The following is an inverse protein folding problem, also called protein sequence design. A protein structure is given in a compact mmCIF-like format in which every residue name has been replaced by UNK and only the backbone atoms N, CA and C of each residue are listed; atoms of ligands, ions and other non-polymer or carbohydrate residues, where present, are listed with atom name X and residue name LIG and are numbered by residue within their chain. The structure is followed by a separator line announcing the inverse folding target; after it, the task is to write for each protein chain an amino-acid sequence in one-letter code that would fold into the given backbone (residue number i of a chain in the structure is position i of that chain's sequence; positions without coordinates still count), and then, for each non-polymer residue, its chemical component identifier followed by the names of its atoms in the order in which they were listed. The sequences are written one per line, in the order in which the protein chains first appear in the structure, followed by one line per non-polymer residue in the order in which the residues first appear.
data_IF_283100245304
#
_entry.id   IF_283100245304
#
_cell.length_a   1.000
_cell.length_b   1.000
_cell.length_c   1.000
_cell.angle_alpha   90.00
_cell.angle_beta   90.00
_cell.angle_gamma   90.00
#
_symmetry.space_group_name_H-M   'P 1'
#
loop_
_entity.id
_entity.type
_entity.pdbx_description
1 polymer ?
#
# COMPACT_ATOMS: atom_id res chain seq x y z
N UNK A 1 31.01 16.17 34.87
CA UNK A 1 31.01 15.25 33.85
C UNK A 1 31.82 14.00 34.09
N UNK A 2 31.24 13.12 33.11
CA UNK A 2 31.98 11.84 32.22
C UNK A 2 30.65 10.84 31.42
N UNK A 3 31.10 11.55 30.45
CA UNK A 3 30.12 10.49 29.48
C UNK A 3 30.80 8.77 29.30
N UNK A 4 29.79 8.30 29.44
CA UNK A 4 30.06 6.96 29.00
C UNK A 4 29.24 6.24 28.00
N UNK A 5 30.21 6.48 26.65
CA UNK A 5 29.84 6.43 24.96
C UNK A 5 29.76 4.51 25.70
N UNK A 6 28.40 3.97 25.17
CA UNK A 6 28.11 2.71 24.86
C UNK A 6 28.59 2.25 22.92
N UNK A 7 29.58 1.59 23.02
CA UNK A 7 29.95 0.89 22.02
C UNK A 7 28.50 0.70 21.01
N UNK A 8 28.69 1.22 19.53
CA UNK A 8 28.48 0.96 18.45
C UNK A 8 28.75 -0.88 18.14
N UNK A 9 28.02 -1.74 18.85
CA UNK A 9 27.96 -3.09 18.71
C UNK A 9 27.23 -3.36 17.32
N UNK A 10 27.47 -3.80 16.58
CA UNK A 10 26.94 -4.31 15.21
C UNK A 10 25.43 -4.75 15.07
N UNK A 11 24.39 -3.99 14.45
CA UNK A 11 23.51 -4.46 14.62
C UNK A 11 23.19 -5.48 13.26
N UNK A 12 23.25 -6.42 13.72
CA UNK A 12 21.98 -7.49 13.24
C UNK A 12 21.03 -6.97 12.70
N UNK A 13 21.13 -7.13 10.88
CA UNK A 13 19.99 -6.64 10.00
C UNK A 13 19.02 -7.47 10.31
N UNK A 14 18.41 -7.24 11.43
CA UNK A 14 16.86 -7.56 11.78
C UNK A 14 15.80 -7.74 10.80
N UNK A 15 15.42 -9.00 10.02
CA UNK A 15 14.52 -8.88 8.79
C UNK A 15 13.59 -8.19 8.94
N UNK A 16 13.10 -7.09 9.82
CA UNK A 16 11.53 -6.52 9.90
C UNK A 16 11.05 -5.98 8.28
N UNK A 17 10.15 -5.14 8.27
CA UNK A 17 9.44 -4.83 7.50
C UNK A 17 10.10 -3.21 7.26
N UNK A 18 10.72 -2.71 6.28
CA UNK A 18 11.33 -1.31 6.06
C UNK A 18 10.24 -0.24 6.54
N UNK A 19 10.43 1.00 6.70
CA UNK A 19 9.31 2.15 7.01
C UNK A 19 8.90 2.09 5.63
N UNK A 20 7.68 2.40 5.54
CA UNK A 20 6.47 2.83 4.28
C UNK A 20 6.94 4.24 3.76
N UNK A 21 7.71 4.94 4.28
CA UNK A 21 8.35 6.13 3.98
C UNK A 21 9.41 6.35 3.49
N UNK A 22 10.23 6.20 4.06
CA UNK A 22 11.68 6.39 3.75
C UNK A 22 12.78 4.90 2.98
N UNK A 23 11.36 3.82 3.28
CA UNK A 23 11.97 2.71 2.74
C UNK A 23 13.28 1.97 3.38
N UNK A 24 13.66 2.70 4.39
CA UNK A 24 14.90 2.39 5.00
C UNK A 24 14.45 1.45 6.54
N UNK A 25 15.27 0.59 7.45
CA UNK A 25 15.05 0.10 8.38
C UNK A 25 14.25 0.91 9.53
N UNK A 26 12.87 0.22 10.15
CA UNK A 26 12.15 1.24 11.22
C UNK A 26 12.80 1.86 12.22
N UNK A 27 13.36 2.77 12.19
CA UNK A 27 13.73 3.67 13.78
C UNK A 27 13.04 4.47 14.77
N UNK A 28 12.98 3.95 15.82
CA UNK A 28 11.85 4.31 17.07
C UNK A 28 10.49 3.91 16.35
N UNK A 29 9.87 3.08 16.49
CA UNK A 29 8.32 2.58 15.87
C UNK A 29 7.80 3.42 16.71
N UNK A 30 6.82 3.78 15.30
CA UNK A 30 5.61 5.01 15.27
C UNK A 30 4.48 4.71 15.10
N UNK A 31 3.14 5.02 15.22
CA UNK A 31 1.61 4.59 14.61
C UNK A 31 0.98 5.87 14.89
N UNK A 32 -0.11 6.00 14.06
CA UNK A 32 -1.54 6.71 14.57
C UNK A 32 -1.97 5.74 15.88
N UNK A 33 -2.95 6.61 16.33
CA UNK A 33 -3.72 5.79 17.55
C UNK A 33 -4.87 4.93 16.79
N UNK A 34 -5.55 5.72 15.08
CA UNK A 34 -6.48 5.21 14.47
C UNK A 34 -6.13 3.52 13.69
N UNK A 35 -4.98 3.43 13.37
CA UNK A 35 -4.60 2.13 12.71
C UNK A 35 -3.03 1.69 13.53
N UNK A 36 -2.69 0.45 13.54
CA UNK A 36 -1.33 -0.16 14.10
C UNK A 36 -0.65 -0.20 12.87
N UNK A 37 -0.37 0.77 11.54
CA UNK A 37 0.45 0.51 10.64
C UNK A 37 1.60 1.35 11.17
N UNK A 38 3.15 0.53 10.93
CA UNK A 38 4.19 1.07 11.81
C UNK A 38 4.83 1.57 10.61
N UNK A 39 5.68 2.78 11.15
CA UNK A 39 6.61 3.71 10.61
C UNK A 39 7.95 3.91 11.36
N UNK A 40 9.03 4.61 11.13
CA UNK A 40 9.94 5.59 11.79
C UNK A 40 8.99 6.91 12.47
N UNK A 41 9.36 7.32 13.48
CA UNK A 41 8.42 8.22 14.72
C UNK A 41 8.89 9.48 13.56
N UNK A 42 10.26 9.83 12.85
CA UNK A 42 10.55 11.11 12.19
C UNK A 42 9.68 11.13 11.21
N UNK A 43 9.29 10.35 10.27
CA UNK A 43 8.95 9.57 8.73
C UNK A 43 7.31 10.02 8.95
N UNK A 44 6.76 9.73 10.14
CA UNK A 44 4.91 9.64 10.72
C UNK A 44 4.90 11.28 11.27
N UNK A 45 6.02 11.49 11.44
CA UNK A 45 5.80 13.34 12.11
C UNK A 45 5.58 13.97 11.17
N UNK A 46 6.83 13.82 10.23
CA UNK A 46 6.68 14.95 8.86
C UNK A 46 5.28 14.81 8.04
N UNK A 47 5.14 13.26 8.07
CA UNK A 47 3.76 13.48 7.00
C UNK A 47 2.36 14.19 7.67
N UNK A 48 2.42 13.97 8.89
CA UNK A 48 1.08 14.41 9.66
C UNK A 48 1.47 16.19 9.46
N UNK A 49 2.30 16.80 9.72
CA UNK A 49 2.89 17.96 9.64
C UNK A 49 2.48 18.19 7.81
N UNK A 50 2.74 17.71 7.14
CA UNK A 50 2.99 18.31 5.68
C UNK A 50 1.11 18.27 5.47
N UNK A 51 0.35 16.83 5.64
CA UNK A 51 -0.91 17.04 5.42
C UNK A 51 -1.70 17.57 6.01
N UNK A 52 -1.43 18.12 7.40
CA UNK A 52 -2.31 18.80 8.67
C UNK A 52 -2.32 20.42 7.53
N UNK A 53 -1.10 20.70 7.16
CA UNK A 53 -0.63 22.34 6.28
C UNK A 53 -1.26 22.23 5.36
N UNK A 54 -1.60 21.16 4.27
CA UNK A 54 -2.73 20.85 3.00
C UNK A 54 -4.01 21.12 3.31
N UNK A 55 -4.61 20.10 4.11
CA UNK A 55 -5.90 20.09 4.32
C UNK A 55 -6.56 20.67 5.53
N UNK A 56 -7.24 21.81 5.01
CA UNK A 56 -8.18 22.00 6.25
C UNK A 56 -9.36 21.09 7.41
N UNK A 57 -8.08 20.42 7.87
CA UNK A 57 -9.23 19.53 8.55
C UNK A 57 -8.09 19.45 9.68
N UNK A 58 -9.54 18.77 10.95
CA UNK A 58 -8.80 18.76 12.41
C UNK A 58 -7.86 17.86 12.44
N UNK A 59 -6.61 17.87 13.39
CA UNK A 59 -5.36 16.86 13.31
C UNK A 59 -6.18 15.19 13.41
N UNK A 60 -7.70 15.21 14.35
CA UNK A 60 -8.18 13.73 14.58
C UNK A 60 -8.42 13.24 13.42
N UNK A 61 -8.54 13.59 11.76
CA UNK A 61 -8.72 13.10 10.96
C UNK A 61 -7.23 13.00 10.20
N UNK A 62 -6.75 12.91 10.39
CA UNK A 62 -5.70 13.04 9.72
C UNK A 62 -5.12 11.40 9.43
N UNK A 63 -5.12 10.64 8.64
CA UNK A 63 -5.00 9.12 8.10
C UNK A 63 -3.49 9.14 7.61
N UNK A 64 -2.84 7.78 8.31
CA UNK A 64 -1.57 7.31 7.81
C UNK A 64 -1.47 7.38 6.06
N UNK A 65 -0.04 6.92 5.73
CA UNK A 65 0.06 6.95 3.92
C UNK A 65 -0.85 5.69 3.91
N UNK A 66 -0.58 4.68 4.43
CA UNK A 66 -1.31 3.25 4.16
C UNK A 66 -2.80 3.27 4.16
N UNK A 67 -3.50 3.71 5.09
CA UNK A 67 -4.89 4.39 5.22
C UNK A 67 -5.10 5.22 3.85
N UNK A 68 -4.64 6.20 4.15
CA UNK A 68 -5.13 7.26 2.94
C UNK A 68 -4.57 6.62 1.25
N UNK A 69 -4.06 5.78 1.16
CA UNK A 69 -3.95 4.79 -0.24
C UNK A 69 -5.03 3.97 -0.59
N UNK A 70 -5.84 3.32 0.88
CA UNK A 70 -6.91 2.57 1.13
C UNK A 70 -7.97 3.47 0.49
N UNK A 71 -7.97 4.65 0.81
CA UNK A 71 -9.18 5.68 0.61
C UNK A 71 -9.09 5.70 -1.06
N UNK A 72 -7.66 6.56 -1.63
CA UNK A 72 -7.81 6.44 -2.93
C UNK A 72 -8.03 5.33 -4.14
N UNK A 73 -7.83 3.99 -3.26
CA UNK A 73 -7.86 2.83 -4.14
C UNK A 73 -9.83 2.83 -3.75
N UNK A 74 -10.28 3.34 -3.02
CA UNK A 74 -11.39 3.01 -2.36
C UNK A 74 -11.59 1.41 -2.49
N UNK A 75 -11.12 0.48 -1.24
CA UNK A 75 -10.22 -0.47 -0.87
C UNK A 75 -11.59 -1.08 -0.38
N UNK A 76 -12.84 -0.17 0.28
CA UNK A 76 -14.09 -1.05 0.65
C UNK A 76 -14.89 -0.83 -0.68
N UNK A 77 -14.90 -0.28 -1.55
CA UNK A 77 -15.60 -0.42 -2.89
C UNK A 77 -15.38 -1.95 -3.64
N UNK A 78 -14.00 -1.71 -3.79
CA UNK A 78 -13.44 -3.31 -4.52
C UNK A 78 -14.14 -4.32 -3.99
N UNK A 79 -13.88 -4.63 -2.22
CA UNK A 79 -14.49 -5.43 -1.58
C UNK A 79 -15.62 -5.74 -1.64
N UNK A 80 -16.83 -4.44 -1.99
CA UNK A 80 -18.44 -4.53 -1.74
C UNK A 80 -18.71 -4.93 -3.14
N UNK A 81 -18.05 -4.38 -4.79
CA UNK A 81 -18.08 -4.64 -5.56
C UNK A 81 -18.00 -6.38 -6.00
N UNK A 82 -17.18 -7.40 -5.32
CA UNK A 82 -16.76 -8.68 -5.30
C UNK A 82 -16.53 -8.97 -6.68
N UNK A 83 -15.94 -8.43 -7.54
CA UNK A 83 -15.37 -8.48 -8.79
C UNK A 83 -13.92 -9.12 -8.50
N UNK A 84 -13.87 -10.34 -8.14
CA UNK A 84 -12.49 -11.18 -7.16
C UNK A 84 -11.62 -11.12 -8.81
N UNK A 85 -10.77 -10.82 -8.73
CA UNK A 85 -9.60 -10.67 -9.89
C UNK A 85 -9.82 -11.17 -11.38
N UNK A 86 -10.66 -11.03 -11.61
CA UNK A 86 -11.51 -11.16 -12.99
C UNK A 86 -10.77 -10.63 -13.94
N UNK A 87 -9.40 -10.25 -13.99
CA UNK A 87 -8.61 -10.14 -14.83
C UNK A 87 -6.84 -8.71 -14.97
N UNK A 88 -6.74 -9.14 -13.69
CA UNK A 88 -5.55 -8.41 -13.26
C UNK A 88 -4.62 -9.34 -13.99
N UNK A 89 -3.81 -9.16 -15.14
CA UNK A 89 -3.16 -9.62 -16.00
C UNK A 89 -1.67 -9.29 -15.37
N UNK A 90 -1.42 -7.59 -14.84
CA UNK A 90 -0.19 -7.72 -14.20
C UNK A 90 -0.02 -8.04 -13.23
N UNK A 91 -1.10 -9.32 -12.38
CA UNK A 91 -0.83 -9.86 -10.90
C UNK A 91 0.16 -10.68 -10.65
N UNK A 92 0.82 -11.36 -12.22
CA UNK A 92 1.64 -12.29 -11.90
C UNK A 92 3.17 -11.72 -12.01
N UNK A 93 3.45 -10.89 -12.57
CA UNK A 93 4.05 -9.63 -12.82
C UNK A 93 4.66 -8.81 -12.01
N UNK A 94 3.60 -8.78 -11.17
CA UNK A 94 3.39 -7.66 -9.64
C UNK A 94 4.29 -8.95 -8.70
N UNK A 95 3.59 -10.12 -8.43
CA UNK A 95 3.69 -11.14 -7.55
C UNK A 95 5.52 -11.33 -7.81
N UNK A 96 5.82 -11.91 -8.83
CA UNK A 96 6.91 -12.38 -9.26
C UNK A 96 7.93 -10.79 -8.67
N UNK A 97 7.77 -9.93 -9.29
CA UNK A 97 8.68 -8.67 -8.77
C UNK A 97 8.66 -8.35 -6.92
N UNK A 98 7.76 -8.93 -6.21
CA UNK A 98 7.06 -8.49 -4.87
C UNK A 98 7.94 -9.87 -4.47
N UNK A 99 7.62 -10.96 -4.61
CA UNK A 99 8.90 -12.20 -4.48
C UNK A 99 10.18 -12.24 -4.59
N UNK A 100 10.35 -11.40 -5.81
CA UNK A 100 12.12 -11.43 -5.59
C UNK A 100 12.89 -10.38 -5.00
N UNK A 101 12.33 -9.48 -4.99
CA UNK A 101 12.36 -8.50 -3.85
C UNK A 101 12.43 -8.77 -2.74
N UNK A 102 11.66 -9.35 -1.78
CA UNK A 102 11.37 -10.37 -0.83
C UNK A 102 12.04 -11.26 -0.28
N UNK A 103 12.36 -12.54 -1.28
CA UNK A 103 13.02 -13.36 -0.98
C UNK A 103 14.64 -13.20 -1.60
N UNK A 104 14.74 -12.29 -1.80
CA UNK A 104 16.05 -11.71 -2.87
C UNK A 104 16.73 -13.39 -3.38
N UNK A 105 15.42 -13.82 -4.33
CA UNK A 105 15.89 -15.00 -5.19
C UNK A 105 15.56 -14.57 -6.42
N UNK A 106 16.04 -14.96 -7.48
CA UNK A 106 15.29 -14.81 -8.62
C UNK A 106 14.47 -15.99 -9.54
N UNK A 107 14.54 -17.29 -8.97
CA UNK A 107 13.97 -18.34 -9.44
C UNK A 107 12.34 -18.60 -7.81
N UNK A 108 11.42 -17.65 -8.47
CA UNK A 108 10.50 -17.57 -7.54
C UNK A 108 9.42 -18.45 -8.05
N UNK A 109 9.57 -19.14 -9.10
CA UNK A 109 7.99 -20.00 -9.85
C UNK A 109 7.15 -20.83 -9.16
N UNK A 110 7.60 -21.51 -7.95
CA UNK A 110 7.04 -22.22 -7.22
C UNK A 110 6.26 -21.16 -6.25
N UNK A 111 6.78 -20.16 -5.44
CA UNK A 111 6.23 -19.71 -4.46
C UNK A 111 5.04 -18.92 -5.47
N UNK A 112 5.47 -18.11 -6.26
CA UNK A 112 4.29 -17.66 -7.17
C UNK A 112 3.48 -18.67 -7.77
N UNK A 113 3.55 -19.89 -8.26
CA UNK A 113 2.46 -20.59 -8.96
C UNK A 113 1.86 -20.96 -7.47
N UNK A 114 2.25 -21.15 -6.34
CA UNK A 114 1.28 -21.47 -5.37
C UNK A 114 0.16 -20.76 -4.62
N UNK A 115 0.88 -19.10 -4.56
CA UNK A 115 0.22 -18.08 -4.53
C UNK A 115 -1.01 -18.05 -5.48
N UNK A 116 -0.70 -17.89 -6.81
CA UNK A 116 -1.20 -17.31 -7.97
C UNK A 116 -2.64 -18.48 -7.42
N UNK A 117 -2.20 -19.82 -7.72
CA UNK A 117 -2.97 -21.16 -7.34
C UNK A 117 -3.97 -21.02 -5.94
N UNK A 118 -3.77 -20.37 -4.84
CA UNK A 118 -4.19 -20.47 -3.67
C UNK A 118 -5.20 -19.26 -3.82
N UNK A 119 -4.67 -18.36 -4.68
CA UNK A 119 -6.26 -16.65 -4.99
C UNK A 119 -6.90 -17.44 -5.61
N UNK A 120 -6.43 -18.30 -6.95
CA UNK A 120 -7.02 -18.25 -7.62
C UNK A 120 -8.90 -19.67 -6.87
N UNK A 121 -7.71 -20.03 -6.71
CA UNK A 121 -8.92 -21.77 -6.42
C UNK A 121 -9.73 -20.79 -4.87
N UNK A 122 -8.89 -20.00 -4.17
CA UNK A 122 -10.09 -19.39 -3.08
C UNK A 122 -11.49 -18.20 -3.90
N UNK A 123 -10.88 -17.50 -4.91
CA UNK A 123 -11.79 -17.26 -5.96
C UNK A 123 -12.81 -18.06 -6.22
N UNK A 124 -12.74 -19.02 -6.81
CA UNK A 124 -13.53 -19.94 -7.18
C UNK A 124 -14.59 -20.47 -6.49
N UNK A 125 -13.85 -20.38 -5.05
CA UNK A 125 -15.11 -21.45 -4.55
C UNK A 125 -15.81 -20.41 -3.68
N UNK A 126 -15.26 -19.34 -3.84
CA UNK A 126 -16.41 -18.19 -3.28
C UNK A 126 -17.39 -17.86 -4.15
N UNK A 127 -16.95 -17.77 -5.47
CA UNK A 127 -17.87 -17.46 -6.45
C UNK A 127 -18.91 -18.71 -6.80
N UNK A 128 -19.11 -19.32 -6.02
CA UNK A 128 -19.40 -21.27 -5.97
C UNK A 128 -20.54 -20.77 -4.69
N UNK A 129 -19.78 -20.43 -3.80
CA UNK A 129 -20.75 -20.15 -2.43
C UNK A 129 -21.77 -19.53 -2.58
N UNK A 130 -21.30 -18.07 -3.66
CA UNK A 130 -22.49 -16.74 -3.62
C UNK A 130 -23.35 -17.27 -4.42
N UNK A 131 -23.29 -18.30 -4.99
CA UNK A 131 -24.52 -18.60 -5.26
C UNK A 131 -25.74 -18.99 -4.17
N UNK A 132 -25.32 -19.56 -3.31
CA UNK A 132 -26.18 -20.13 -2.16
C UNK A 132 -26.05 -19.46 -0.90
N UNK A 133 -24.87 -18.26 -0.62
CA UNK A 133 -24.76 -17.31 0.75
C UNK A 133 -24.23 -15.99 0.84
N UNK A 134 -25.21 -14.66 1.20
CA UNK A 134 -25.07 -13.94 1.35
C UNK A 134 -23.95 -13.90 2.34
N UNK A 135 -22.96 -13.80 2.64
CA UNK A 135 -22.01 -12.88 3.18
C UNK A 135 -21.12 -11.34 3.29
N UNK A 136 -20.83 -10.62 4.10
CA UNK A 136 -20.62 -9.11 4.45
C UNK A 136 -18.62 -9.57 3.90
N UNK A 137 -18.52 -8.10 2.90
CA UNK A 137 -17.93 -7.75 2.35
C UNK A 137 -16.28 -8.12 3.11
N UNK A 138 -16.71 -7.86 4.45
CA UNK A 138 -15.44 -7.17 5.61
C UNK A 138 -15.28 -8.91 5.67
N UNK A 139 -15.97 -10.02 6.07
CA UNK A 139 -15.94 -11.35 6.56
C UNK A 139 -14.92 -12.00 4.84
N UNK A 140 -15.26 -11.50 3.98
CA UNK A 140 -14.82 -12.00 3.32
C UNK A 140 -13.36 -11.25 2.78
N UNK A 141 -12.94 -10.21 3.02
CA UNK A 141 -11.73 -9.53 3.00
C UNK A 141 -10.88 -10.13 4.18
N UNK A 142 -11.20 -10.26 5.37
CA UNK A 142 -10.41 -11.17 6.51
C UNK A 142 -9.94 -12.25 5.78
N UNK A 143 -11.09 -12.85 5.05
CA UNK A 143 -10.33 -14.25 4.56
C UNK A 143 -9.56 -14.50 3.95
N UNK A 144 -9.82 -13.49 3.14
CA UNK A 144 -8.51 -13.36 1.70
C UNK A 144 -7.35 -13.18 2.24
N UNK A 145 -7.34 -11.96 2.84
CA UNK A 145 -5.98 -11.70 3.38
C UNK A 145 -4.96 -13.06 4.64
N UNK A 146 -5.54 -13.27 5.15
CA UNK A 146 -6.01 -14.87 5.98
C UNK A 146 -5.36 -16.28 5.31
N UNK A 147 -6.05 -16.28 3.99
CA UNK A 147 -5.77 -17.23 3.16
C UNK A 147 -4.48 -17.15 2.53
N UNK A 148 -3.94 -16.09 2.30
CA UNK A 148 -2.54 -15.81 1.40
C UNK A 148 -1.34 -15.62 2.55
N UNK A 149 -1.94 -14.94 3.69
CA UNK A 149 -1.23 -14.36 4.86
C UNK A 149 -0.64 -16.16 5.13
N UNK A 150 -1.68 -17.24 5.24
CA UNK A 150 -0.83 -18.26 5.65
C UNK A 150 -0.22 -19.53 4.46
N UNK A 151 -0.58 -18.88 3.20
CA UNK A 151 0.22 -19.69 2.17
C UNK A 151 1.68 -19.00 1.92
N UNK A 152 1.86 -18.05 2.80
CA UNK A 152 2.99 -16.91 1.75
C UNK A 152 3.88 -16.76 3.30
N UNK A 153 3.49 -16.81 4.48
CA UNK A 153 4.10 -17.28 5.75
C UNK A 153 5.59 -17.63 5.81
N UNK A 154 5.34 -19.32 5.27
CA UNK A 154 6.67 -19.75 5.09
C UNK A 154 7.86 -19.71 4.54
N UNK A 155 7.17 -18.49 3.07
CA UNK A 155 8.62 -17.68 2.34
C UNK A 155 8.63 -16.47 3.10
N UNK A 156 7.71 -15.62 3.41
CA UNK A 156 7.99 -14.60 3.34
C UNK A 156 8.31 -14.17 4.93
N UNK A 157 7.76 -14.84 5.46
CA UNK A 157 8.01 -14.78 7.41
C UNK A 157 7.44 -13.42 7.80
N UNK A 158 7.99 -12.76 8.34
CA UNK A 158 7.81 -11.60 9.17
C UNK A 158 6.94 -10.59 8.13
N UNK A 159 7.29 -10.92 7.20
CA UNK A 159 7.55 -9.45 6.26
C UNK A 159 5.87 -10.11 5.08
N UNK A 160 5.26 -11.15 5.60
CA UNK A 160 3.71 -11.61 4.68
C UNK A 160 2.48 -11.03 5.13
N UNK A 161 2.61 -10.28 6.46
CA UNK A 161 1.44 -9.36 6.60
C UNK A 161 1.31 -7.79 6.11
N UNK A 162 3.09 -7.52 6.01
CA UNK A 162 2.71 -5.95 4.66
C UNK A 162 2.79 -6.48 3.78
N UNK A 163 2.98 -7.81 2.79
CA UNK A 163 2.90 -7.93 1.35
C UNK A 163 1.48 -8.48 1.26
N UNK A 164 0.87 -9.10 2.27
CA UNK A 164 -0.66 -9.06 1.82
C UNK A 164 -1.81 -7.60 1.64
N UNK A 165 -1.07 -6.70 2.47
CA UNK A 165 -1.84 -5.53 2.69
C UNK A 165 -1.87 -4.62 1.46
N UNK A 166 -0.20 -4.78 0.67
CA UNK A 166 0.43 -4.44 -0.46
C UNK A 166 -0.40 -5.08 -2.12
N UNK A 167 -0.64 -6.30 -1.83
CA UNK A 167 -1.44 -7.57 -2.55
C UNK A 167 -3.31 -6.37 -2.61
N UNK A 168 -3.43 -6.47 -1.67
CA UNK A 168 -4.38 -5.68 -1.32
C UNK A 168 -4.81 -4.16 -1.90
N UNK A 169 -4.09 -3.36 -1.88
CA UNK A 169 -3.56 -2.21 -2.11
C UNK A 169 -3.89 -2.29 -3.94
N UNK A 170 -2.51 -2.89 -4.33
CA UNK A 170 -2.53 -2.92 -5.74
C UNK A 170 -3.77 -3.81 -6.71
N UNK A 171 -4.52 -4.66 -6.26
CA UNK A 171 -5.41 -4.77 -6.66
C UNK A 171 -6.96 -4.36 -6.59
N UNK A 172 -6.72 -3.52 -5.22
CA UNK A 172 -7.55 -2.75 -5.26
C UNK A 172 -8.04 -1.10 -6.42
N UNK A 173 -6.57 -0.81 -6.65
CA UNK A 173 -5.75 0.36 -7.90
C UNK A 173 -6.50 -0.06 -8.99
N UNK A 174 -6.85 -1.22 -9.47
CA UNK A 174 -7.18 -1.40 -10.99
C UNK A 174 -5.71 -1.27 -11.86
N UNK A 175 -4.46 -0.99 -11.36
CA UNK A 175 -3.83 0.03 -12.42
C UNK A 175 -2.33 -0.71 -12.52
N UNK A 176 -1.77 -0.64 -13.59
CA UNK A 176 -0.22 -1.57 -13.96
C UNK A 176 0.40 -1.50 -12.63
N UNK A 177 1.63 -1.69 -13.24
CA UNK A 177 2.93 -1.83 -11.99
C UNK A 177 3.49 -0.37 -12.14
N UNK A 178 3.41 0.28 -13.06
CA UNK A 178 3.97 1.64 -13.78
C UNK A 178 3.30 3.07 -12.90
N UNK A 179 1.78 2.85 -12.82
CA UNK A 179 0.74 4.06 -12.53
C UNK A 179 0.57 3.89 -11.14
N UNK A 180 0.83 2.41 -10.58
CA UNK A 180 0.53 2.18 -8.96
C UNK A 180 2.05 2.71 -8.13
N UNK A 181 3.20 2.07 -9.01
CA UNK A 181 4.54 2.74 -8.29
C UNK A 181 4.26 4.32 -7.75
N UNK A 182 4.25 4.86 -9.58
CA UNK A 182 4.42 6.41 -9.62
C UNK A 182 2.92 6.53 -8.65
N UNK A 183 1.30 6.38 -8.03
CA UNK A 183 1.07 6.70 -7.39
C UNK A 183 1.61 6.23 -5.96
N UNK A 184 2.26 5.84 -5.59
CA UNK A 184 2.78 5.55 -4.39
C UNK A 184 4.03 6.13 -4.33
N UNK A 185 4.96 6.34 -5.46
CA UNK A 185 5.81 7.39 -4.66
C UNK A 185 5.48 9.08 -4.93
N UNK A 186 4.55 9.40 -5.83
CA UNK A 186 4.19 10.95 -5.65
C UNK A 186 3.32 11.24 -4.35
N UNK A 187 2.83 10.33 -4.36
CA UNK A 187 2.10 10.35 -2.70
C UNK A 187 3.25 10.65 -1.22
N UNK A 188 4.41 9.79 -1.38
CA UNK A 188 5.75 10.49 -0.57
C UNK A 188 6.35 11.20 -1.19
N UNK A 189 6.33 11.84 -1.80
CA UNK A 189 7.44 12.69 -2.41
C UNK A 189 6.51 14.16 -2.63
N UNK A 190 5.27 13.84 -2.39
CA UNK A 190 4.33 15.15 -1.89
C UNK A 190 5.17 15.67 -0.80
N UNK A 191 5.79 14.77 0.11
CA UNK A 191 6.28 15.32 1.56
C UNK A 191 7.67 15.66 1.30
N UNK A 192 8.80 15.70 0.73
CA UNK A 192 9.91 15.86 0.43
C UNK A 192 10.06 17.32 -0.19
N UNK A 193 9.00 17.83 -1.02
CA UNK A 193 9.06 18.77 -2.06
C UNK A 193 9.38 20.15 -1.12
N UNK A 194 9.97 20.55 0.12
CA UNK A 194 10.11 21.49 0.81
C UNK A 194 11.35 21.77 1.82
N UNK A 195 12.60 21.19 0.87
CA UNK A 195 13.88 21.16 0.81
C UNK A 195 15.20 21.81 -0.45
N UNK A 196 14.31 22.59 -1.10
CA UNK A 196 14.88 23.36 -1.73
C UNK A 196 14.55 24.71 -1.81
N UNK A 197 15.07 25.62 -1.50
CA UNK A 197 15.04 27.08 -1.81
C UNK A 197 15.64 27.53 -2.70
N UNK A 198 15.77 28.13 -3.56
CA UNK A 198 16.45 29.38 -3.99
C UNK A 198 14.88 29.96 -4.55
N UNK A 199 15.09 31.59 -4.73
CA UNK A 199 14.11 32.86 -4.07
C UNK A 199 13.53 33.40 -5.23
N UNK A 200 12.57 33.90 -5.02
CA UNK A 200 11.81 35.43 -5.59
C UNK A 200 10.85 35.34 -6.88
N UNK A 201 10.10 35.64 -6.72
CA UNK A 201 8.97 36.24 -7.72
C UNK A 201 8.74 36.33 -8.97
N UNK A 202 7.18 37.25 -9.20
CA UNK A 202 5.58 36.36 -10.30
C UNK A 202 5.56 34.82 -10.58
N UNK A 203 4.65 34.57 -10.52
CA UNK A 203 3.21 35.12 -11.04
C UNK A 203 2.35 34.84 -9.90
N UNK A 204 1.48 35.46 -9.38
CA UNK A 204 0.08 35.63 -8.93
C UNK A 204 -0.60 35.90 -9.99
N UNK A 205 -1.09 34.38 -10.45
CA UNK A 205 -2.58 34.52 -11.55
C UNK A 205 -2.73 33.49 -12.48
N UNK A 206 -2.74 32.11 -11.53
CA UNK A 206 -3.68 30.96 -12.32
C UNK A 206 -3.95 30.01 -11.20
N UNK A 207 -4.40 30.47 -10.38
CA UNK A 207 -5.67 29.97 -9.17
C UNK A 207 -6.93 29.63 -9.74
N UNK A 208 -7.42 29.67 -11.26
CA UNK A 208 -8.42 29.02 -11.08
C UNK A 208 -8.56 27.96 -12.15
N UNK A 209 -7.36 27.37 -13.03
CA UNK A 209 -8.22 26.51 -14.14
C UNK A 209 -7.39 24.92 -13.83
N UNK A 210 -7.26 24.20 -12.57
CA UNK A 210 -6.91 22.82 -12.60
C UNK A 210 -7.68 22.27 -11.03
N UNK A 211 -9.00 22.19 -10.95
CA UNK A 211 -10.27 21.36 -10.74
C UNK A 211 -10.12 20.31 -11.34
N UNK A 212 -9.26 19.39 -11.78
CA UNK A 212 -9.09 18.28 -12.33
C UNK A 212 -9.14 16.96 -11.10
N UNK A 213 -10.62 16.70 -10.73
CA UNK A 213 -11.05 15.62 -10.14
C UNK A 213 -11.04 14.81 -10.96
N UNK A 214 -10.46 13.30 -10.63
CA UNK A 214 -9.95 12.42 -11.70
C UNK A 214 -11.02 11.68 -11.99
N UNK A 215 -12.50 12.30 -12.40
CA UNK A 215 -13.16 11.55 -12.51
C UNK A 215 -12.81 10.30 -13.48
N UNK A 216 -12.70 9.06 -13.02
CA UNK A 216 -12.53 7.41 -13.66
C UNK A 216 -13.71 6.69 -13.79
N UNK A 217 -14.46 6.98 -14.75
CA UNK A 217 -15.80 6.23 -15.00
C UNK A 217 -16.90 6.93 -15.86
N UNK A 218 -16.27 6.60 -17.68
CA UNK A 218 -17.02 5.76 -18.30
C UNK A 218 -16.15 5.16 -19.09
N UNK A 219 -16.55 3.85 -19.40
CA UNK A 219 -16.84 2.46 -20.03
C UNK A 219 -17.76 2.65 -20.77
N UNK A 220 -18.14 3.49 -21.85
CA UNK A 220 -18.72 3.28 -22.77
C UNK A 220 -18.87 2.58 -23.77
N UNK A 221 -19.98 1.44 -23.66
CA UNK A 221 -20.21 0.07 -24.52
C UNK A 221 -20.64 0.68 -25.62
N UNK A 222 -19.81 0.67 -26.91
CA UNK A 222 -20.14 0.68 -28.33
C UNK A 222 -20.38 -0.93 -29.18
N UNK A 223 -21.65 -1.21 -28.80
CA UNK A 223 -21.58 -2.35 -29.66
C UNK A 223 -22.36 -2.01 -31.51
N UNK A 224 -21.40 -2.21 -32.44
CA UNK A 224 -21.93 -3.15 -33.75
C UNK A 224 -21.63 -4.41 -34.08
#
# INVERSE_FOLDING_TARGET
MAAKEIAVGSSSFSGGDPCPICLGPILQESYLDTCFHKFCFRCIKQWIKVVSSKVSKPLSSVKCPLCFLADVFDVPRFWKLKKLLQRNRWLESWLRRELQALMQEEDVDIVLHHLVGVMDSFCKRTEQRHKQETRSAEAFQEQFKSVIAEAGRPFLMARTDRFVDELELFLASGLNMEAYDAVYKQRLDWNNSREVGVSNEAIEEENRRTRATPNLFLFEEDSV
#
